data_IF_267817168003
#
_entry.id   IF_267817168003
#
_cell.length_a   1.000
_cell.length_b   1.000
_cell.length_c   1.000
_cell.angle_alpha   90.00
_cell.angle_beta   90.00
_cell.angle_gamma   90.00
#
_symmetry.space_group_name_H-M   'P 1'
#
loop_
_entity.id
_entity.type
_entity.pdbx_description
1 polymer ?
#
# COMPACT_ATOMS: atom_id res chain seq x y z
N UNK A 1 -23.20 3.76 14.91
CA UNK A 1 -22.28 3.64 14.00
C UNK A 1 -20.93 4.69 14.03
N UNK A 2 -20.14 5.13 13.91
CA UNK A 2 -18.68 5.66 13.66
C UNK A 2 -19.12 6.35 12.25
N UNK A 3 -19.03 7.58 12.37
CA UNK A 3 -19.12 8.25 10.61
C UNK A 3 -17.34 7.81 10.13
N UNK A 4 -17.33 7.46 8.97
CA UNK A 4 -16.65 7.30 8.09
C UNK A 4 -14.94 8.68 7.79
N UNK A 5 -13.62 8.70 7.58
CA UNK A 5 -13.19 9.82 7.81
C UNK A 5 -13.02 10.21 6.50
N UNK A 6 -13.23 8.98 5.66
CA UNK A 6 -13.18 9.75 4.40
C UNK A 6 -14.24 8.80 3.17
N UNK A 7 -15.08 9.05 2.60
CA UNK A 7 -16.60 8.30 1.76
C UNK A 7 -16.32 8.71 0.13
N UNK A 8 -16.24 7.59 -0.37
CA UNK A 8 -15.99 7.57 -2.42
C UNK A 8 -17.36 6.85 -2.56
N UNK A 9 -18.05 7.49 -3.37
CA UNK A 9 -19.18 7.10 -3.91
C UNK A 9 -19.28 7.13 -5.52
N UNK A 10 -19.18 6.24 -5.75
CA UNK A 10 -19.56 6.03 -7.52
C UNK A 10 -18.31 6.95 -8.04
N UNK A 11 -17.28 7.07 -7.58
CA UNK A 11 -16.34 7.95 -8.25
C UNK A 11 -15.47 7.51 -10.09
N UNK A 12 -15.65 8.28 -10.89
CA UNK A 12 -15.20 8.03 -11.95
C UNK A 12 -14.63 9.14 -12.57
N UNK A 13 -13.59 8.92 -13.20
CA UNK A 13 -12.24 9.81 -13.46
C UNK A 13 -11.96 8.86 -14.94
N UNK A 14 -11.52 10.15 -15.72
CA UNK A 14 -11.70 9.95 -17.32
C UNK A 14 -10.43 10.55 -17.43
N UNK A 15 -9.22 10.49 -18.60
CA UNK A 15 -8.20 11.43 -19.26
C UNK A 15 -8.41 11.24 -20.50
N UNK A 16 -9.18 12.00 -21.53
CA UNK A 16 -9.08 12.29 -22.83
C UNK A 16 -10.39 10.43 -23.01
N UNK A 17 -10.42 9.66 -23.77
CA UNK A 17 -11.10 8.66 -23.92
C UNK A 17 -10.70 7.76 -22.92
N UNK A 18 -9.32 7.74 -22.15
CA UNK A 18 -9.55 6.29 -21.15
C UNK A 18 -9.76 6.73 -19.94
N UNK A 19 -11.11 5.57 -19.40
CA UNK A 19 -11.11 5.43 -17.94
C UNK A 19 -10.22 4.74 -17.29
N UNK A 20 -9.96 5.66 -16.10
CA UNK A 20 -8.89 5.66 -15.38
C UNK A 20 -9.45 5.25 -13.75
N UNK A 21 -10.36 5.54 -13.57
CA UNK A 21 -11.71 4.76 -12.09
C UNK A 21 -12.73 5.12 -12.85
N UNK A 22 -13.25 3.84 -12.51
CA UNK A 22 -14.87 3.50 -12.81
C UNK A 22 -15.27 3.22 -11.91
N UNK A 23 -16.38 3.88 -11.45
CA UNK A 23 -17.40 3.31 -9.88
C UNK A 23 -17.03 2.79 -9.10
N UNK A 24 -15.86 3.65 -9.08
CA UNK A 24 -15.15 3.12 -7.47
C UNK A 24 -16.01 4.06 -6.48
N UNK A 25 -16.13 2.69 -5.11
CA UNK A 25 -16.71 3.37 -4.06
C UNK A 25 -15.81 2.41 -2.80
N UNK A 26 -15.47 3.52 -1.91
CA UNK A 26 -14.69 3.19 -0.84
C UNK A 26 -15.09 3.91 0.39
N UNK A 27 -14.71 3.24 1.76
CA UNK A 27 -15.01 4.32 3.13
C UNK A 27 -13.81 4.16 4.05
N UNK A 28 -13.07 5.11 4.91
CA UNK A 28 -12.38 4.63 5.64
C UNK A 28 -12.88 5.21 7.06
N UNK A 29 -12.72 4.37 7.91
CA UNK A 29 -13.14 4.38 9.31
C UNK A 29 -12.26 4.88 9.95
N UNK A 30 -12.66 5.69 11.13
CA UNK A 30 -11.32 6.38 11.92
C UNK A 30 -10.43 4.76 12.68
N UNK A 31 -9.02 4.97 12.76
CA UNK A 31 -8.04 3.96 13.31
C UNK A 31 -8.21 2.99 12.45
N UNK A 32 -8.65 3.22 10.90
CA UNK A 32 -8.07 2.08 9.95
C UNK A 32 -7.60 2.31 9.12
N UNK A 33 -6.64 1.05 8.79
CA UNK A 33 -5.87 0.92 7.73
C UNK A 33 -6.25 0.33 6.51
N UNK A 34 -6.98 1.11 5.62
CA UNK A 34 -7.11 0.86 4.44
C UNK A 34 -5.94 0.74 3.08
N UNK A 35 -5.92 -0.57 2.65
CA UNK A 35 -4.91 -0.79 1.28
C UNK A 35 -5.47 -0.93 0.01
N UNK A 36 -5.26 -0.11 -0.58
CA UNK A 36 -5.78 -0.19 -2.22
C UNK A 36 -4.55 -0.66 -2.87
N UNK A 37 -4.86 -1.67 -3.01
CA UNK A 37 -4.12 -2.82 -4.23
C UNK A 37 -4.05 -2.84 -5.78
N UNK A 38 -3.36 -2.91 -6.86
CA UNK A 38 -3.79 -3.00 -7.92
C UNK A 38 -2.39 -2.87 -8.50
N UNK A 39 -2.15 -3.26 -9.99
CA UNK A 39 -1.37 -3.32 -11.20
C UNK A 39 -1.03 -1.63 -11.25
N UNK A 40 -0.12 -1.26 -11.86
CA UNK A 40 0.57 -0.44 -12.10
C UNK A 40 -0.67 -0.12 -13.66
N UNK A 41 -1.52 1.64 -13.28
CA UNK A 41 -2.37 1.87 -13.86
C UNK A 41 -4.27 1.75 -13.92
N UNK A 42 -3.58 0.94 -12.40
CA UNK A 42 -5.24 0.86 -11.78
C UNK A 42 -5.88 1.58 -11.21
N UNK A 43 -5.61 3.21 -11.52
CA UNK A 43 -6.31 4.17 -10.98
C UNK A 43 -5.96 4.62 -9.26
N UNK A 44 -4.90 3.89 -8.78
CA UNK A 44 -4.57 3.84 -7.30
C UNK A 44 -4.11 5.32 -7.01
N UNK A 45 -3.14 5.94 -7.78
CA UNK A 45 -2.97 7.59 -7.58
C UNK A 45 -3.56 8.18 -8.13
N UNK A 46 -4.55 7.89 -9.59
CA UNK A 46 -5.66 8.96 -9.25
C UNK A 46 -6.36 9.42 -8.26
N UNK A 47 -7.13 8.13 -7.68
CA UNK A 47 -7.74 8.34 -6.46
C UNK A 47 -7.26 9.37 -5.67
N UNK A 48 -5.77 9.14 -5.03
CA UNK A 48 -5.47 9.87 -4.07
C UNK A 48 -5.34 11.41 -4.37
N UNK A 49 -4.97 11.54 -5.74
CA UNK A 49 -4.56 13.05 -6.44
C UNK A 49 -6.44 13.74 -6.54
N UNK A 50 -7.44 13.06 -6.44
CA UNK A 50 -8.43 13.27 -6.57
C UNK A 50 -9.28 13.73 -5.15
N UNK A 51 -8.99 12.86 -3.62
CA UNK A 51 -9.56 13.01 -2.43
C UNK A 51 -8.17 14.17 -1.85
N UNK A 52 -7.61 14.43 -2.67
CA UNK A 52 -6.22 16.07 -2.65
C UNK A 52 -6.23 17.02 -3.21
N UNK A 53 -7.97 17.09 -4.08
CA UNK A 53 -8.15 18.28 -4.92
C UNK A 53 -7.51 18.27 -6.27
N UNK A 54 -6.65 17.76 -6.26
CA UNK A 54 -5.18 17.77 -7.52
C UNK A 54 -6.13 17.47 -8.57
N UNK A 55 -6.95 16.78 -8.90
CA UNK A 55 -7.70 17.03 -10.14
C UNK A 55 -9.36 16.55 -9.62
N UNK A 56 -10.02 16.94 -10.51
CA UNK A 56 -11.23 16.56 -10.46
C UNK A 56 -12.07 15.16 -10.85
N UNK A 57 -13.19 14.92 -10.18
CA UNK A 57 -13.73 14.05 -10.78
C UNK A 57 -14.71 14.22 -11.64
N UNK A 58 -14.90 13.19 -12.59
CA UNK A 58 -15.68 13.36 -13.62
C UNK A 58 -17.49 12.74 -13.44
N UNK A 59 -17.38 11.96 -12.20
CA UNK A 59 -18.62 11.81 -11.56
C UNK A 59 -18.60 11.07 -10.15
N UNK A 60 -19.76 10.99 -9.65
CA UNK A 60 -19.11 10.66 -7.91
C UNK A 60 -19.52 11.60 -7.13
N UNK A 61 -19.10 11.49 -6.03
CA UNK A 61 -18.93 12.03 -4.93
C UNK A 61 -17.96 12.00 -3.56
N UNK A 62 -17.57 13.18 -3.20
CA UNK A 62 -16.17 12.26 -1.80
C UNK A 62 -16.22 13.41 -0.73
N UNK A 63 -16.20 12.45 0.02
CA UNK A 63 -17.05 13.55 1.54
C UNK A 63 -15.68 13.49 1.99
N UNK A 64 -14.68 14.00 3.17
CA UNK A 64 -13.92 13.98 3.87
C UNK A 64 -14.15 14.76 4.83
N UNK A 65 -14.40 13.93 6.67
CA UNK A 65 -14.69 14.51 7.36
C UNK A 65 -16.03 15.11 7.65
N UNK A 66 -16.86 14.85 6.52
CA UNK A 66 -18.49 15.61 6.58
C UNK A 66 -17.90 17.19 5.66
N UNK A 67 -17.23 16.70 5.34
CA UNK A 67 -17.16 17.93 4.18
C UNK A 67 -16.33 17.57 2.64
N UNK A 68 -17.16 17.92 1.47
CA UNK A 68 -17.76 17.83 -0.01
C UNK A 68 -16.39 18.31 -0.43
N UNK A 69 -15.74 17.30 -1.09
CA UNK A 69 -14.42 17.78 -2.11
C UNK A 69 -15.22 17.69 -3.40
N UNK A 70 -14.57 18.50 -4.27
CA UNK A 70 -13.12 19.48 -4.16
C UNK A 70 -13.76 20.85 -3.89
N UNK A 71 -14.97 20.94 -2.73
CA UNK A 71 -15.36 22.30 -2.92
C UNK A 71 -14.88 22.74 -1.67
N UNK A 72 -14.39 22.12 -0.37
CA UNK A 72 -14.11 22.44 0.89
C UNK A 72 -12.67 21.21 1.07
N UNK A 73 -12.06 20.99 0.16
CA UNK A 73 -10.46 20.67 0.43
C UNK A 73 -9.55 21.41 0.95
N UNK A 74 -9.70 22.41 1.11
CA UNK A 74 -8.87 23.34 2.10
C UNK A 74 -8.74 23.07 3.38
N UNK A 75 -9.98 23.20 4.37
CA UNK A 75 -10.46 22.73 5.33
C UNK A 75 -10.15 20.55 5.54
N UNK A 76 -10.02 20.29 4.28
CA UNK A 76 -10.23 18.91 4.91
C UNK A 76 -8.94 18.49 4.89
N UNK A 77 -7.86 19.33 4.42
CA UNK A 77 -6.37 18.98 4.28
C UNK A 77 -5.43 19.54 5.50
N UNK A 78 -6.52 20.01 6.34
CA UNK A 78 -6.03 20.49 7.55
C UNK A 78 -5.61 19.36 8.40
N UNK A 79 -6.82 18.30 8.21
CA UNK A 79 -6.67 16.99 8.83
C UNK A 79 -6.23 16.25 8.42
N UNK A 80 -5.43 16.09 7.20
CA UNK A 80 -5.16 15.10 6.32
C UNK A 80 -3.46 15.05 6.24
N UNK A 81 -2.35 13.82 6.41
CA UNK A 81 -1.20 14.04 5.90
C UNK A 81 -0.52 13.28 4.63
N UNK A 82 -0.15 13.67 4.13
CA UNK A 82 0.20 12.71 2.10
C UNK A 82 1.19 12.81 2.67
N UNK A 83 1.89 11.20 2.13
CA UNK A 83 3.41 11.03 1.25
C UNK A 83 3.10 10.65 -0.15
N UNK A 84 3.62 11.83 -0.65
CA UNK A 84 3.21 11.27 -2.21
C UNK A 84 4.61 10.42 -2.93
N UNK A 85 4.28 9.65 -3.91
CA UNK A 85 5.37 8.14 -4.28
C UNK A 85 6.99 8.94 -4.72
N UNK A 86 6.87 10.45 -5.26
CA UNK A 86 7.89 10.91 -5.05
C UNK A 86 8.24 11.90 -3.77
N UNK A 87 9.49 11.87 -3.18
CA UNK A 87 10.00 12.96 -2.56
C UNK A 87 9.70 14.31 -2.54
N UNK A 88 8.96 14.99 -2.37
CA UNK A 88 8.25 16.45 -2.21
C UNK A 88 9.46 17.13 -1.52
N UNK A 89 10.64 17.08 -0.90
CA UNK A 89 11.07 17.52 -0.03
C UNK A 89 12.00 18.86 -0.70
N UNK A 90 12.30 20.10 -0.18
CA UNK A 90 12.60 21.11 -0.42
C UNK A 90 14.60 21.08 -0.59
N UNK A 91 15.20 21.03 -2.15
CA UNK A 91 16.37 20.56 -1.27
C UNK A 91 17.20 22.05 -0.94
N UNK A 92 16.80 22.99 -1.04
CA UNK A 92 17.19 23.96 -0.36
C UNK A 92 17.68 24.33 1.42
N UNK A 93 16.17 23.37 1.62
CA UNK A 93 16.27 23.82 3.50
C UNK A 93 17.14 21.88 3.59
N UNK A 94 17.39 22.18 5.24
CA UNK A 94 17.55 21.21 6.14
C UNK A 94 16.49 20.62 6.38
N UNK A 95 16.84 19.24 6.62
CA UNK A 95 15.58 18.48 7.45
C UNK A 95 14.69 19.43 8.52
N UNK A 96 15.29 19.66 9.44
CA UNK A 96 14.33 20.68 10.63
C UNK A 96 13.54 21.80 9.80
N UNK A 97 14.47 22.87 8.86
CA UNK A 97 13.64 23.64 8.07
C UNK A 97 12.78 23.04 7.48
N UNK A 98 12.38 22.21 6.49
CA UNK A 98 11.45 21.20 5.82
C UNK A 98 10.32 21.23 6.69
N UNK A 99 10.44 20.46 7.66
CA UNK A 99 9.20 20.71 8.89
C UNK A 99 8.51 21.52 9.34
N UNK A 100 9.61 23.01 9.52
CA UNK A 100 9.19 24.27 10.28
C UNK A 100 8.51 24.78 8.71
N UNK A 101 8.81 24.74 8.01
CA UNK A 101 8.11 25.08 6.51
C UNK A 101 6.96 25.11 6.17
N UNK A 102 7.10 23.49 6.56
CA UNK A 102 5.63 22.60 6.14
C UNK A 102 4.73 23.21 7.07
N UNK A 103 5.41 23.26 8.75
CA UNK A 103 4.01 23.71 9.42
C UNK A 103 3.34 25.53 9.61
N UNK A 104 4.28 25.86 8.83
CA UNK A 104 3.93 27.45 8.53
C UNK A 104 2.98 27.61 7.48
N UNK A 105 2.86 26.64 6.28
CA UNK A 105 1.60 26.56 5.28
C UNK A 105 0.42 25.81 6.12
N UNK A 106 0.68 25.34 7.15
CA UNK A 106 -1.22 24.83 7.83
C UNK A 106 -0.88 26.11 8.49
N UNK A 107 -0.78 26.85 9.19
CA UNK A 107 -0.67 28.28 9.62
C UNK A 107 -0.60 27.74 11.04
N UNK A 108 0.21 27.01 11.68
CA UNK A 108 0.83 26.75 13.30
C UNK A 108 1.53 27.84 13.38
N UNK A 109 1.93 28.18 14.62
CA UNK A 109 2.39 29.36 15.60
C UNK A 109 3.41 28.73 15.57
N UNK A 110 4.81 29.25 15.80
CA UNK A 110 5.96 29.17 15.93
C UNK A 110 6.51 28.74 17.22
N UNK A 111 5.81 28.58 18.08
CA UNK A 111 6.01 27.90 19.12
C UNK A 111 5.56 26.75 19.21
N UNK A 112 4.08 25.86 18.56
CA UNK A 112 4.14 24.64 18.16
C UNK A 112 4.82 23.97 17.30
N UNK A 113 5.18 24.88 16.36
CA UNK A 113 5.88 24.20 15.33
C UNK A 113 7.65 23.78 16.01
N UNK A 114 8.38 24.66 16.65
CA UNK A 114 9.10 24.52 17.77
C UNK A 114 8.71 23.01 18.78
N UNK A 115 8.00 22.77 19.08
CA UNK A 115 7.69 21.52 20.02
C UNK A 115 7.46 20.63 18.99
N UNK A 116 7.28 20.66 17.96
CA UNK A 116 6.84 19.48 16.96
C UNK A 116 7.86 18.87 16.38
N UNK A 117 8.98 20.13 15.81
CA UNK A 117 9.54 19.62 15.24
C UNK A 117 10.93 18.65 15.85
N UNK A 118 11.51 18.68 16.89
CA UNK A 118 12.04 17.42 17.61
C UNK A 118 11.76 16.08 17.91
N UNK A 119 10.27 16.00 17.87
CA UNK A 119 9.26 14.81 17.98
C UNK A 119 9.52 14.34 16.87
N UNK A 120 9.53 15.03 15.51
CA UNK A 120 8.92 14.56 14.55
C UNK A 120 10.20 13.79 13.43
N UNK A 121 11.29 14.86 13.77
CA UNK A 121 12.39 14.12 13.22
C UNK A 121 13.25 12.88 14.66
N UNK A 122 12.95 12.65 15.20
CA UNK A 122 12.87 11.65 16.55
C UNK A 122 11.89 10.27 15.88
N UNK A 123 11.06 10.55 15.55
CA UNK A 123 9.99 10.00 14.94
C UNK A 123 10.56 9.18 13.56
N UNK A 124 11.11 10.06 12.94
CA UNK A 124 11.80 9.97 11.46
C UNK A 124 13.09 9.71 11.67
N UNK A 125 13.50 9.04 12.94
CA UNK A 125 15.51 8.58 13.24
C UNK A 125 16.83 9.16 12.81
N UNK A 126 15.79 10.98 12.64
CA UNK A 126 16.82 12.18 11.83
C UNK A 126 17.46 13.21 12.77
N UNK A 127 17.70 13.23 14.24
CA UNK A 127 18.08 13.81 15.22
C UNK A 127 19.51 14.39 15.08
N UNK A 128 20.21 13.16 14.84
CA UNK A 128 21.69 13.43 14.35
C UNK A 128 21.54 14.43 12.69
N UNK A 129 20.39 14.01 12.01
CA UNK A 129 20.49 14.66 10.33
C UNK A 129 19.92 16.25 10.64
N UNK A 130 19.34 16.88 11.65
CA UNK A 130 18.62 18.01 11.73
C UNK A 130 18.46 18.98 10.85
N UNK A 131 20.24 19.04 10.34
CA UNK A 131 20.81 20.51 10.00
C UNK A 131 21.23 19.94 8.35
N UNK A 132 21.03 18.08 7.58
CA UNK A 132 21.40 18.05 6.79
C UNK A 132 20.56 18.51 6.02
N UNK A 133 21.20 18.70 4.93
CA UNK A 133 20.12 18.73 3.46
C UNK A 133 19.38 17.63 3.02
N UNK A 134 18.55 17.32 1.88
CA UNK A 134 17.79 16.47 1.48
C UNK A 134 19.02 15.52 0.59
N UNK A 135 19.66 16.31 -0.41
CA UNK A 135 20.76 15.82 -1.18
C UNK A 135 21.81 15.10 -0.44
N UNK A 136 21.68 14.95 1.28
CA UNK A 136 23.00 14.47 2.26
C UNK A 136 22.53 13.41 2.63
N UNK A 137 20.77 12.90 2.54
CA UNK A 137 20.59 11.58 3.19
C UNK A 137 20.46 10.45 1.97
N UNK A 138 20.01 9.56 2.43
CA UNK A 138 19.75 8.14 1.81
C UNK A 138 18.32 8.08 1.26
N UNK A 139 17.55 7.36 0.35
CA UNK A 139 16.34 7.12 0.24
C UNK A 139 15.33 7.26 1.32
N UNK A 140 16.16 6.00 1.98
CA UNK A 140 14.68 5.38 3.23
C UNK A 140 15.17 6.88 4.24
N UNK A 141 16.33 7.70 4.55
CA UNK A 141 15.98 8.77 4.83
C UNK A 141 15.26 9.82 4.61
N UNK A 142 15.52 10.43 3.39
CA UNK A 142 14.58 11.02 2.62
C UNK A 142 12.95 11.06 2.69
N UNK A 143 12.77 9.49 2.86
CA UNK A 143 11.06 8.69 2.94
C UNK A 143 10.35 8.82 4.14
N UNK A 144 11.32 8.68 5.48
CA UNK A 144 11.07 8.66 6.79
C UNK A 144 10.40 10.74 6.80
N UNK A 145 11.94 11.59 6.49
CA UNK A 145 11.31 12.71 6.58
C UNK A 145 10.18 13.12 5.88
N UNK A 146 10.08 12.74 4.51
CA UNK A 146 8.43 12.67 4.05
C UNK A 146 7.13 12.48 5.20
N UNK A 147 7.16 11.15 5.43
CA UNK A 147 6.54 10.82 6.85
C UNK A 147 6.26 11.71 7.72
N UNK A 148 7.56 11.68 8.26
CA UNK A 148 7.66 12.99 9.58
C UNK A 148 6.93 14.77 9.07
N UNK A 149 7.01 15.14 7.72
CA UNK A 149 6.65 16.46 7.55
C UNK A 149 5.28 15.75 7.64
N UNK A 150 4.19 15.01 6.74
CA UNK A 150 2.91 14.65 6.25
C UNK A 150 2.52 14.48 8.15
N UNK A 151 2.90 14.27 8.99
CA UNK A 151 2.60 14.84 10.43
C UNK A 151 2.50 16.37 11.23
N UNK A 152 2.99 16.70 10.26
CA UNK A 152 3.72 18.37 11.27
C UNK A 152 2.15 18.87 11.42
N UNK A 153 1.25 19.01 11.01
CA UNK A 153 -0.10 19.13 11.22
C UNK A 153 -1.11 18.33 12.13
N UNK A 154 -0.67 17.16 12.69
CA UNK A 154 -1.28 16.04 13.28
C UNK A 154 -2.55 15.91 12.78
N UNK A 155 -2.30 14.67 11.68
CA UNK A 155 -3.60 14.96 10.70
C UNK A 155 -3.86 13.26 11.46
N UNK A 156 -5.63 13.69 11.13
CA UNK A 156 -6.29 12.14 11.74
C UNK A 156 -6.09 10.73 10.74
N UNK A 157 -6.22 11.63 9.12
CA UNK A 157 -5.84 10.22 7.83
C UNK A 157 -4.72 10.96 7.05
N UNK A 158 -4.25 9.95 6.91
CA UNK A 158 -2.47 9.78 6.29
C UNK A 158 -2.82 9.37 4.76
N UNK A 159 -2.65 9.50 3.72
CA UNK A 159 -3.08 9.47 2.36
C UNK A 159 -1.25 8.95 1.49
N UNK A 160 -1.34 7.95 2.06
CA UNK A 160 0.60 7.10 1.23
C UNK A 160 -0.23 6.52 0.17
N UNK A 161 0.89 7.45 -0.70
CA UNK A 161 0.91 6.25 -2.22
C UNK A 161 2.27 5.98 -2.55
N UNK A 162 2.53 4.64 -2.47
CA UNK A 162 3.90 3.83 -2.40
C UNK A 162 4.58 3.87 -1.60
N UNK A 163 4.43 4.20 -0.25
CA UNK A 163 5.61 4.89 0.50
C UNK A 163 6.48 3.88 1.01
N UNK A 164 6.80 2.49 0.52
CA UNK A 164 8.12 2.23 0.38
C UNK A 164 9.00 1.32 -0.55
N UNK A 165 8.62 2.13 -1.77
CA UNK A 165 9.00 1.83 -2.93
C UNK A 165 10.35 2.33 -2.75
N UNK A 166 11.16 1.85 -3.35
CA UNK A 166 12.31 2.10 -3.89
C UNK A 166 13.65 1.62 -2.62
N UNK A 167 12.67 1.38 -1.79
CA UNK A 167 13.44 1.21 -0.53
C UNK A 167 13.78 0.20 -0.18
N UNK A 168 15.05 0.22 0.48
CA UNK A 168 15.79 -1.46 0.99
C UNK A 168 15.15 -1.68 1.80
N UNK A 169 15.30 -3.11 1.95
CA UNK A 169 14.83 -4.31 3.00
C UNK A 169 14.65 -3.48 4.90
N UNK A 170 15.57 -3.08 5.03
CA UNK A 170 16.01 -2.37 6.40
C UNK A 170 15.02 -1.20 6.56
N UNK A 171 15.20 -0.40 5.71
CA UNK A 171 14.29 0.93 5.68
C UNK A 171 13.00 0.47 5.20
N UNK A 172 12.52 -0.31 4.27
CA UNK A 172 10.88 -0.57 4.45
C UNK A 172 10.20 -1.57 6.14
N UNK A 173 11.46 -2.29 6.59
CA UNK A 173 11.09 -2.37 7.78
C UNK A 173 10.53 -1.44 9.03
N UNK A 174 11.55 -0.84 8.76
CA UNK A 174 11.83 0.74 9.76
C UNK A 174 10.30 1.72 9.68
N UNK A 175 9.84 1.71 8.05
CA UNK A 175 8.69 2.33 7.75
C UNK A 175 7.60 1.87 8.20
N UNK A 176 7.43 0.57 7.88
CA UNK A 176 6.36 -0.16 8.54
C UNK A 176 6.17 -0.16 9.88
N UNK A 177 7.19 0.01 10.69
CA UNK A 177 7.19 0.16 12.28
C UNK A 177 6.63 1.34 12.71
N UNK A 178 6.99 2.89 11.74
CA UNK A 178 6.71 4.10 12.01
C UNK A 178 4.95 3.74 11.52
N UNK A 179 4.61 3.20 10.56
CA UNK A 179 2.99 2.79 10.34
C UNK A 179 2.09 1.83 11.27
N UNK A 180 2.68 1.42 11.41
CA UNK A 180 1.96 0.48 13.04
C UNK A 180 2.16 1.38 13.78
N UNK A 181 3.05 2.16 14.65
CA UNK A 181 2.91 2.93 16.05
C UNK A 181 2.05 4.17 15.36
N UNK A 182 1.68 4.49 14.01
CA UNK A 182 0.65 5.70 14.09
C UNK A 182 -1.15 5.16 14.28
N UNK A 183 -0.89 3.68 13.69
CA UNK A 183 -2.25 3.18 13.87
C UNK A 183 -2.46 2.29 15.19
N UNK A 184 -1.69 1.97 15.78
CA UNK A 184 -1.81 2.39 17.71
C UNK A 184 -1.69 3.54 18.15
N UNK A 185 -1.50 4.37 17.84
CA UNK A 185 -2.46 5.83 18.29
C UNK A 185 -3.56 6.18 17.74
N UNK A 186 -4.21 5.57 17.16
CA UNK A 186 -5.86 5.72 16.22
C UNK A 186 -5.88 6.46 15.04
N UNK A 187 -4.48 6.86 14.21
CA UNK A 187 -4.25 7.26 13.24
C UNK A 187 -4.71 6.43 12.19
N UNK A 188 -5.70 6.52 11.15
CA UNK A 188 -6.16 6.10 9.89
C UNK A 188 -5.20 6.61 8.91
N UNK A 189 -5.26 5.62 7.88
CA UNK A 189 -4.67 5.49 7.05
C UNK A 189 -5.48 4.61 5.75
N UNK A 190 -5.07 5.88 4.45
CA UNK A 190 -5.48 5.25 3.35
C UNK A 190 -3.95 4.83 2.85
N UNK A 191 -3.40 3.52 2.18
CA UNK A 191 -2.39 2.91 1.78
C UNK A 191 -2.52 2.36 0.59
N UNK A 192 -2.04 3.14 -0.43
CA UNK A 192 -1.66 2.25 -1.98
C UNK A 192 -0.31 1.48 -2.09
N UNK A 193 -0.19 0.51 -2.85
CA UNK A 193 0.82 -0.06 -2.68
C UNK A 193 0.56 -1.21 -3.95
N UNK A 194 1.78 -2.10 -4.18
CA UNK A 194 1.71 -3.43 -4.50
C UNK A 194 2.52 -4.17 -4.20
N UNK A 195 3.39 -4.03 -2.58
CA UNK A 195 4.05 -4.71 -1.83
C UNK A 195 2.53 -5.33 -1.61
N UNK A 196 3.08 -6.94 -1.60
CA UNK A 196 1.47 -7.62 -0.49
C UNK A 196 1.64 -7.95 0.57
N UNK A 197 3.26 -7.97 0.59
CA UNK A 197 3.74 -8.21 2.44
C UNK A 197 3.73 -7.06 3.26
N UNK A 198 3.56 -5.70 2.59
CA UNK A 198 3.38 -4.21 3.00
C UNK A 198 1.68 -4.17 3.16
N UNK A 199 0.73 -5.15 2.50
CA UNK A 199 -0.89 -4.55 2.46
C UNK A 199 -1.11 -5.55 3.18
N UNK A 200 -0.51 -6.75 3.69
CA UNK A 200 -0.89 -8.11 4.78
C UNK A 200 -0.41 -7.77 6.07
N UNK A 201 0.58 -6.99 6.51
CA UNK A 201 0.77 -6.18 7.73
C UNK A 201 0.70 -5.50 7.95
N UNK A 202 0.11 -4.46 7.27
CA UNK A 202 -0.34 -3.17 7.68
C UNK A 202 -1.77 -2.61 7.56
N UNK A 203 -2.70 -3.74 6.56
CA UNK A 203 -3.76 -2.91 6.71
C UNK A 203 -4.95 -3.79 7.18
N UNK A 204 -6.18 -3.46 7.69
CA UNK A 204 -7.28 -3.95 8.18
C UNK A 204 -7.85 -4.73 7.61
N UNK A 205 -8.02 -3.97 5.84
CA UNK A 205 -9.05 -4.07 4.84
C UNK A 205 -8.56 -3.45 3.82
N UNK A 206 -8.73 -4.54 2.14
CA UNK A 206 -7.76 -4.35 1.20
C UNK A 206 -8.84 -4.22 0.26
N UNK A 207 -8.63 -3.38 -0.31
CA UNK A 207 -9.42 -3.01 -1.66
C UNK A 207 -8.34 -3.30 -2.96
N UNK A 208 -8.91 -4.59 -3.46
CA UNK A 208 -7.99 -4.57 -4.92
C UNK A 208 -8.76 -4.09 -6.00
N UNK A 209 -7.87 -3.28 -7.37
CA UNK A 209 -8.36 -2.28 -8.34
C UNK A 209 -8.00 -3.62 -9.04
N UNK A 210 -8.62 -3.27 -10.48
CA UNK A 210 -7.86 -3.36 -11.94
C UNK A 210 -8.79 -2.76 -12.70
N UNK A 211 -7.93 -2.22 -13.63
CA UNK A 211 -8.44 -1.03 -14.67
C UNK A 211 -9.39 -0.14 -14.77
N UNK A 212 -9.14 0.09 -13.23
CA UNK A 212 -9.91 1.52 -12.62
C UNK A 212 -11.43 0.72 -11.31
N UNK A 213 -11.57 -0.80 -11.81
CA UNK A 213 -12.93 -0.56 -10.86
C UNK A 213 -12.30 -1.97 -9.87
N UNK A 214 -13.30 -1.54 -9.06
CA UNK A 214 -13.35 -2.84 -8.16
C UNK A 214 -13.58 -3.85 -8.14
N UNK A 215 -12.40 -5.50 -7.71
CA UNK A 215 -12.73 -6.34 -8.24
C UNK A 215 -12.95 -7.49 -6.95
N UNK A 216 -12.49 -6.36 -5.58
CA UNK A 216 -12.91 -7.53 -4.54
C UNK A 216 -12.24 -6.49 -3.25
N UNK A 217 -13.08 -6.88 -2.00
CA UNK A 217 -12.67 -5.91 -0.69
C UNK A 217 -12.80 -7.06 0.42
N UNK A 218 -11.88 -7.06 1.25
CA UNK A 218 -12.39 -7.82 2.62
C UNK A 218 -11.01 -7.60 3.61
N UNK A 219 -10.63 -8.49 4.57
CA UNK A 219 -9.59 -8.36 5.56
C UNK A 219 -8.51 -9.17 4.19
N UNK A 220 -6.99 -8.88 4.76
CA UNK A 220 -6.44 -9.89 3.73
C UNK A 220 -6.57 -11.53 3.97
N UNK A 221 -6.91 -11.92 5.08
CA UNK A 221 -6.91 -13.02 5.41
C UNK A 221 -8.15 -13.73 4.68
N UNK A 222 -8.99 -12.85 4.74
CA UNK A 222 -10.38 -13.29 4.08
C UNK A 222 -10.74 -13.17 3.11
N UNK A 223 -10.26 -12.25 2.03
CA UNK A 223 -9.97 -12.42 0.74
C UNK A 223 -8.91 -13.68 0.40
N UNK A 224 -7.94 -13.95 1.29
CA UNK A 224 -7.22 -15.46 0.88
C UNK A 224 -8.14 -16.89 1.19
N UNK A 225 -8.55 -16.58 2.12
CA UNK A 225 -9.56 -17.97 2.34
C UNK A 225 -10.70 -18.06 1.59
N UNK A 226 -11.81 -16.79 0.96
CA UNK A 226 -12.75 -16.99 0.18
C UNK A 226 -12.24 -17.16 -1.55
N UNK A 227 -11.11 -16.87 -1.59
CA UNK A 227 -10.35 -16.64 -2.88
C UNK A 227 -9.15 -17.84 -3.71
N UNK A 228 -8.92 -18.45 -2.67
CA UNK A 228 -7.54 -19.24 -2.62
C UNK A 228 -7.66 -20.71 -1.96
N UNK A 229 -7.11 -21.49 -2.70
CA UNK A 229 -6.54 -22.95 -1.97
C UNK A 229 -5.33 -22.66 -0.99
N UNK A 230 -5.40 -22.87 0.37
CA UNK A 230 -4.93 -23.04 1.68
C UNK A 230 -3.39 -23.00 1.53
N UNK A 231 -2.84 -24.09 0.88
CA UNK A 231 -1.26 -24.35 0.87
C UNK A 231 -1.34 -24.39 -0.76
N UNK A 232 0.03 -23.58 -1.06
CA UNK A 232 0.76 -23.85 -2.48
C UNK A 232 2.05 -24.69 -2.16
N UNK A 233 2.33 -25.64 -3.14
CA UNK A 233 3.71 -26.09 -3.21
C UNK A 233 4.00 -26.16 -4.37
N UNK A 234 5.49 -25.15 -4.43
CA UNK A 234 6.59 -24.35 -5.33
C UNK A 234 7.23 -26.04 -5.68
N UNK A 235 7.34 -26.01 -6.67
CA UNK A 235 8.45 -27.12 -7.55
C UNK A 235 8.97 -26.45 -8.49
N UNK A 236 10.70 -26.82 -8.20
CA UNK A 236 11.92 -25.53 -8.77
C UNK A 236 12.44 -26.77 -10.17
N UNK A 237 12.82 -26.13 -11.00
CA UNK A 237 14.15 -26.44 -12.22
C UNK A 237 13.37 -27.35 -12.82
N UNK A 238 14.76 -28.13 -13.74
CA UNK A 238 14.45 -29.16 -14.74
C UNK A 238 13.15 -30.29 -14.72
N UNK A 239 13.09 -30.23 -13.14
CA UNK A 239 11.92 -31.80 -12.58
C UNK A 239 10.89 -31.06 -12.48
N UNK A 240 9.98 -29.51 -12.67
CA UNK A 240 9.39 -29.25 -12.14
C UNK A 240 7.79 -29.30 -13.08
N UNK A 241 8.05 -29.19 -14.79
CA UNK A 241 7.41 -29.40 -16.03
C UNK A 241 6.94 -31.35 -15.72
N UNK A 242 7.86 -32.06 -15.56
CA UNK A 242 7.69 -33.32 -15.45
C UNK A 242 6.55 -33.80 -13.88
N UNK A 243 6.77 -32.82 -12.98
CA UNK A 243 5.79 -33.04 -11.91
C UNK A 243 4.41 -32.79 -11.99
N UNK A 244 4.00 -31.56 -12.80
CA UNK A 244 3.17 -31.12 -13.52
C UNK A 244 2.21 -31.76 -14.17
N UNK A 245 3.38 -32.71 -15.43
CA UNK A 245 2.44 -33.77 -15.45
C UNK A 245 2.12 -35.09 -14.91
N UNK A 246 2.79 -35.34 -14.03
CA UNK A 246 2.65 -36.93 -13.38
C UNK A 246 1.75 -36.48 -11.95
N UNK A 247 1.65 -35.10 -11.20
CA UNK A 247 1.09 -35.14 -9.80
C UNK A 247 0.19 -34.13 -10.23
N UNK A 248 -0.14 -33.33 -11.26
CA UNK A 248 -0.70 -32.00 -11.34
C UNK A 248 -2.21 -32.42 -10.61
N UNK A 249 -3.22 -33.38 -11.19
CA UNK A 249 -4.17 -34.39 -10.74
C UNK A 249 -4.45 -34.23 -9.04
N UNK A 250 -3.14 -33.69 -8.16
CA UNK A 250 -3.26 -33.96 -7.04
C UNK A 250 -3.60 -32.66 -6.83
N UNK A 251 -3.45 -31.59 -7.33
CA UNK A 251 -4.13 -30.24 -6.80
C UNK A 251 -5.26 -29.82 -7.56
N UNK A 252 -5.71 -28.79 -6.75
CA UNK A 252 -7.31 -27.93 -7.28
C UNK A 252 -6.86 -27.40 -8.48
N UNK A 253 -5.62 -26.52 -8.46
CA UNK A 253 -5.29 -26.01 -9.78
C UNK A 253 -3.43 -25.93 -9.75
N UNK A 254 -2.96 -25.82 -10.89
CA UNK A 254 -1.24 -25.85 -11.27
C UNK A 254 -1.53 -24.50 -12.25
N UNK A 255 -0.23 -23.44 -11.93
CA UNK A 255 0.22 -22.85 -12.60
C UNK A 255 1.64 -22.85 -12.70
N UNK A 256 2.50 -22.50 -13.59
CA UNK A 256 3.88 -22.62 -14.72
C UNK A 256 4.07 -21.15 -14.52
N UNK A 257 5.22 -20.64 -13.75
CA UNK A 257 6.04 -19.38 -14.27
C UNK A 257 7.54 -19.71 -14.39
N UNK A 258 7.98 -19.50 -15.81
CA UNK A 258 9.37 -19.69 -15.71
C UNK A 258 9.17 -21.38 -15.39
N UNK A 259 10.68 -21.20 -14.75
CA UNK A 259 11.04 -22.90 -14.15
C UNK A 259 10.57 -23.35 -12.64
N UNK A 260 9.19 -22.88 -12.62
CA UNK A 260 8.73 -22.70 -11.01
C UNK A 260 6.72 -23.81 -11.34
N UNK A 261 6.52 -24.63 -11.39
CA UNK A 261 5.69 -24.84 -11.13
C UNK A 261 4.52 -24.94 -9.48
N UNK A 262 3.58 -24.02 -9.51
CA UNK A 262 3.04 -23.72 -8.45
C UNK A 262 1.80 -24.62 -8.33
N UNK A 263 1.30 -25.34 -7.38
CA UNK A 263 0.26 -26.50 -6.76
C UNK A 263 -0.16 -25.55 -5.69
N UNK A 264 -1.81 -26.00 -6.27
CA UNK A 264 -2.43 -25.54 -5.43
C UNK A 264 -3.71 -25.71 -5.01
N UNK A 265 -3.79 -26.16 -3.39
CA UNK A 265 -4.22 -27.29 -2.54
C UNK A 265 -4.86 -26.65 -1.65
N UNK A 266 -5.62 -27.86 -1.46
CA UNK A 266 -6.22 -27.53 -0.15
C UNK A 266 -6.07 -28.99 0.68
N UNK A 267 -5.63 -30.35 0.70
CA UNK A 267 -5.04 -31.12 1.06
C UNK A 267 -3.57 -31.45 0.50
N UNK A 268 -2.49 -30.99 1.10
CA UNK A 268 -1.34 -30.84 0.48
C UNK A 268 -0.27 -32.22 0.99
N UNK A 269 -0.72 -33.10 1.62
CA UNK A 269 0.02 -34.34 1.78
C UNK A 269 0.05 -35.17 0.91
N UNK A 270 -0.91 -35.88 0.27
CA UNK A 270 -0.43 -36.84 -1.32
C UNK A 270 0.52 -36.37 -1.90
N UNK A 271 0.59 -34.47 -1.69
CA UNK A 271 1.74 -34.45 -3.40
C UNK A 271 3.31 -34.66 -2.17
N UNK A 272 2.92 -33.79 -1.25
CA UNK A 272 4.42 -34.06 -0.24
C UNK A 272 5.06 -35.44 -0.62
N UNK A 273 4.14 -36.46 0.18
CA UNK A 273 4.28 -37.76 0.29
C UNK A 273 4.84 -38.08 -1.31
N UNK A 274 4.26 -37.76 -2.43
CA UNK A 274 4.68 -38.23 -4.13
C UNK A 274 6.27 -37.41 -3.95
N UNK A 275 6.84 -36.29 -3.64
CA UNK A 275 7.64 -35.55 -3.94
C UNK A 275 8.69 -35.69 -2.90
N UNK A 276 8.54 -36.49 -2.01
CA UNK A 276 9.48 -37.08 -0.92
C UNK A 276 10.23 -38.11 -1.40
N UNK A 277 9.44 -38.94 -2.70
CA UNK A 277 9.90 -40.14 -2.85
C UNK A 277 10.71 -39.89 -4.12
N UNK A 278 10.80 -38.94 -4.90
CA UNK A 278 11.26 -38.29 -5.99
C UNK A 278 12.63 -37.72 -5.40
N UNK A 279 13.60 -38.47 -4.98
CA UNK A 279 15.07 -37.54 -4.67
C UNK A 279 15.57 -36.32 -6.03
N UNK A 280 14.95 -36.03 -7.08
CA UNK A 280 15.37 -35.18 -7.98
C UNK A 280 14.90 -33.73 -7.52
N UNK A 281 13.88 -33.38 -7.17
CA UNK A 281 12.65 -32.35 -7.02
C UNK A 281 13.31 -31.45 -5.93
N UNK A 282 13.16 -30.73 -6.10
CA UNK A 282 13.22 -28.92 -4.56
C UNK A 282 11.81 -28.57 -5.35
N UNK A 283 11.58 -28.27 -3.77
CA UNK A 283 10.11 -27.65 -3.34
C UNK A 283 10.11 -26.93 -2.76
N UNK A 284 9.00 -26.37 -2.29
CA UNK A 284 8.81 -25.54 -0.95
C UNK A 284 7.33 -25.40 -0.84
N UNK A 285 6.79 -26.34 0.42
CA UNK A 285 5.46 -25.73 1.22
C UNK A 285 5.28 -24.44 2.01
N UNK A 286 4.20 -23.94 1.64
CA UNK A 286 3.94 -22.70 1.97
C UNK A 286 2.66 -22.56 1.80
N UNK A 287 1.68 -21.71 3.07
CA UNK A 287 0.56 -21.23 3.04
C UNK A 287 0.41 -20.21 1.96
N UNK A 288 -1.05 -20.02 1.30
CA UNK A 288 -1.71 -19.10 0.70
C UNK A 288 -1.04 -17.88 0.82
N UNK A 289 -0.92 -16.71 0.12
CA UNK A 289 -1.03 -15.42 0.63
C UNK A 289 -1.29 -13.95 -0.18
N UNK A 290 -1.43 -12.85 -0.06
CA UNK A 290 -1.78 -12.19 -1.31
C UNK A 290 -1.10 -11.99 -2.68
N UNK A 291 -0.14 -12.43 -3.04
CA UNK A 291 0.81 -12.58 -4.17
C UNK A 291 -0.23 -13.45 -4.97
N UNK A 292 -0.05 -14.44 -4.35
CA UNK A 292 -1.20 -15.79 -5.02
C UNK A 292 -2.61 -15.49 -5.02
N UNK A 293 -3.46 -14.66 -4.64
CA UNK A 293 -4.74 -13.40 -4.60
C UNK A 293 -4.52 -12.82 -6.13
N UNK A 294 -3.89 -11.90 -6.01
CA UNK A 294 -3.31 -10.87 -6.98
C UNK A 294 -3.14 -11.60 -8.15
N UNK A 295 -2.36 -12.38 -8.53
CA UNK A 295 -2.30 -13.35 -9.92
C UNK A 295 -3.24 -14.07 -10.14
N UNK A 296 -4.15 -14.57 -9.43
CA UNK A 296 -4.90 -15.76 -9.86
C UNK A 296 -6.35 -14.40 -9.82
N UNK A 297 -6.34 -13.02 -9.38
CA UNK A 297 -7.82 -12.35 -9.97
C UNK A 297 -7.10 -11.22 -10.94
N UNK A 298 -5.96 -10.68 -11.34
CA UNK A 298 -5.63 -10.21 -12.67
C UNK A 298 -4.90 -10.86 -13.73
N UNK A 299 -4.61 -12.27 -13.67
CA UNK A 299 -4.01 -12.62 -14.35
C UNK A 299 -2.72 -12.37 -14.79
N UNK A 300 -1.97 -11.34 -13.75
CA UNK A 300 -0.52 -10.63 -14.02
C UNK A 300 0.56 -11.78 -12.79
N UNK A 301 1.09 -11.73 -13.28
CA UNK A 301 2.36 -11.23 -12.12
C UNK A 301 3.09 -9.92 -11.83
N UNK A 302 2.85 -9.76 -10.51
CA UNK A 302 3.65 -8.04 -10.28
C UNK A 302 5.37 -8.07 -10.48
N UNK A 303 5.07 -7.71 -11.83
CA UNK A 303 6.75 -7.32 -12.48
C UNK A 303 6.96 -5.84 -11.98
N UNK A 304 7.89 -5.69 -11.06
CA UNK A 304 8.80 -4.49 -10.94
C UNK A 304 9.48 -4.01 -12.17
N UNK A 305 8.63 -3.45 -12.94
CA UNK A 305 8.46 -2.64 -14.22
C UNK A 305 9.30 -1.47 -13.81
N UNK A 306 10.97 -1.73 -13.59
CA UNK A 306 11.85 -0.70 -13.06
C UNK A 306 11.75 0.49 -13.93
#
# INVERSE_FOLDING_TARGET
MPEPLLRISRLTKKYGNAVVVDDLSLEIMPGECLGVIGPNGAGKTTTIRICLGLTGPDAGTIEAFGLALPEQVREAKKRIGVVTQFDSLDPDFTCAENLRVYGAYFGLSRAMIDERVPKLLEFAALQAKANARPGELSGGMKRRLSLGRALVNDPDLLLLDEPTTGLDPQARHLMWERLGTLLQQGKSILLTTHFMDEAERLCDRLLVLDHGRKIAEGTPRGLIAEHLESDVVEVYGEGAARTASTHGSLAQRVETSGDTVFFYLREPKPLLDALAADHGVRYLHRPANLEDLFLKMTGRQIRDDG
#
